data_IF_675704367062
#
_entry.id   IF_675704367062
#
_cell.length_a   1.000
_cell.length_b   1.000
_cell.length_c   1.000
_cell.angle_alpha   90.00
_cell.angle_beta   90.00
_cell.angle_gamma   90.00
#
_symmetry.space_group_name_H-M   'P 1'
#
loop_
_entity.id
_entity.type
_entity.pdbx_description
1 polymer ?
#
# COMPACT_ATOMS: atom_id res chain seq x y z
N UNK A 1 43.65 10.61 -0.34
CA UNK A 1 42.10 9.59 -0.25
C UNK A 1 41.29 9.30 0.69
N UNK A 2 40.55 10.17 0.85
CA UNK A 2 39.73 10.23 1.74
C UNK A 2 38.97 8.93 2.26
N UNK A 3 38.54 8.53 3.48
CA UNK A 3 37.83 7.43 3.69
C UNK A 3 36.24 7.47 3.05
N UNK A 4 35.67 6.59 2.95
CA UNK A 4 34.14 6.64 2.12
C UNK A 4 33.30 6.46 3.83
N UNK A 5 32.20 6.78 3.68
CA UNK A 5 31.41 6.66 5.09
C UNK A 5 31.14 4.99 5.31
N UNK A 6 31.29 4.48 6.52
CA UNK A 6 31.66 2.70 7.20
C UNK A 6 29.49 2.73 7.46
N UNK A 7 29.03 2.53 6.55
CA UNK A 7 27.37 3.01 6.80
C UNK A 7 26.84 1.63 6.53
N UNK A 8 26.73 0.97 5.09
CA UNK A 8 26.44 0.08 4.34
C UNK A 8 27.23 -1.39 3.69
N UNK A 9 27.75 -2.05 4.52
CA UNK A 9 28.40 -3.42 4.54
C UNK A 9 27.86 -4.16 5.89
N UNK A 10 26.51 -5.00 5.02
CA UNK A 10 26.42 -6.25 5.60
C UNK A 10 25.18 -6.79 4.80
N UNK A 11 24.61 -6.75 3.68
CA UNK A 11 23.75 -7.83 3.76
C UNK A 11 24.24 -8.54 2.34
N UNK A 12 23.86 -9.90 2.72
CA UNK A 12 23.29 -10.99 1.38
C UNK A 12 24.40 -11.97 1.85
N UNK A 13 23.95 -13.11 2.22
CA UNK A 13 23.94 -14.69 1.59
C UNK A 13 22.79 -14.95 2.69
N UNK A 14 21.77 -15.76 1.41
CA UNK A 14 20.62 -16.89 1.85
C UNK A 14 20.30 -17.65 0.32
N UNK A 15 20.53 -18.94 1.02
CA UNK A 15 20.82 -19.88 -0.17
C UNK A 15 18.78 -20.28 -0.66
N UNK A 16 18.49 -20.25 -1.74
CA UNK A 16 17.45 -20.95 -2.47
C UNK A 16 17.25 -22.02 -2.12
N UNK A 17 15.92 -22.14 -1.14
CA UNK A 17 15.20 -23.76 -0.87
C UNK A 17 14.08 -24.01 -1.98
N UNK A 18 14.23 -24.78 -2.86
CA UNK A 18 13.40 -25.49 -3.77
C UNK A 18 12.41 -26.02 -2.59
N UNK A 19 10.73 -26.26 -2.73
CA UNK A 19 10.19 -26.96 -2.16
C UNK A 19 9.24 -27.47 -2.96
N UNK A 20 9.19 -29.15 -3.62
CA UNK A 20 8.58 -30.19 -4.09
C UNK A 20 7.24 -30.51 -3.52
N UNK A 21 6.32 -29.98 -4.63
CA UNK A 21 4.81 -31.20 -4.47
C UNK A 21 4.10 -30.81 -3.60
N UNK A 22 2.71 -30.50 -3.84
CA UNK A 22 1.69 -31.13 -2.64
C UNK A 22 0.63 -31.47 -3.53
N UNK A 23 -0.40 -32.82 -3.80
CA UNK A 23 -0.48 -33.19 -4.69
C UNK A 23 -2.63 -33.54 -3.47
N UNK A 24 -2.74 -32.60 -2.90
CA UNK A 24 -4.37 -32.49 -3.07
C UNK A 24 -4.54 -30.74 -3.22
N UNK A 25 -5.47 -30.92 -3.57
CA UNK A 25 -6.90 -31.89 -3.87
C UNK A 25 -7.93 -31.11 -4.80
N UNK A 26 -8.26 -32.34 -6.32
CA UNK A 26 -9.05 -32.05 -6.99
C UNK A 26 -10.46 -32.27 -6.76
N UNK A 27 -10.92 -31.72 -5.26
CA UNK A 27 -12.41 -31.90 -5.12
C UNK A 27 -13.36 -30.79 -5.12
N UNK A 28 -12.47 -29.43 -5.55
CA UNK A 28 -13.57 -28.08 -5.40
C UNK A 28 -13.86 -27.80 -6.77
N UNK A 29 -14.24 -28.41 -7.62
CA UNK A 29 -14.54 -28.30 -9.30
C UNK A 29 -16.20 -28.67 -9.22
N UNK A 30 -16.73 -29.27 -8.92
CA UNK A 30 -18.13 -29.60 -8.73
C UNK A 30 -19.37 -29.28 -7.80
N UNK A 31 -19.26 -27.99 -7.17
CA UNK A 31 -20.57 -27.39 -6.29
C UNK A 31 -20.34 -25.91 -6.77
N UNK A 32 -20.68 -25.56 -8.19
CA UNK A 32 -20.26 -24.01 -9.07
C UNK A 32 -21.70 -24.80 -10.29
N UNK A 33 -22.81 -25.56 -9.69
CA UNK A 33 -23.96 -25.52 -10.73
C UNK A 33 -24.91 -25.34 -9.85
N UNK A 34 -25.78 -24.44 -10.23
CA UNK A 34 -27.22 -23.91 -9.84
C UNK A 34 -27.39 -23.12 -8.64
N UNK A 35 -27.01 -21.69 -9.37
CA UNK A 35 -27.54 -20.54 -8.51
C UNK A 35 -28.91 -20.07 -9.29
N UNK A 36 -30.25 -20.04 -8.28
CA UNK A 36 -31.36 -19.77 -9.66
C UNK A 36 -30.95 -18.71 -9.98
N UNK A 37 -31.35 -18.09 -10.64
CA UNK A 37 -31.40 -16.23 -11.78
C UNK A 37 -32.80 -16.29 -11.62
N UNK A 38 -33.60 -15.96 -10.91
CA UNK A 38 -34.63 -15.02 -10.89
C UNK A 38 -34.97 -14.69 -9.70
N UNK A 39 -35.02 -12.70 -9.82
CA UNK A 39 -35.88 -11.85 -9.84
C UNK A 39 -35.26 -10.81 -9.03
N UNK A 40 -35.78 -9.45 -10.38
CA UNK A 40 -35.41 -7.95 -9.99
C UNK A 40 -34.21 -7.47 -10.45
N UNK A 41 -33.98 -6.72 -11.13
CA UNK A 41 -32.77 -5.72 -11.68
C UNK A 41 -32.01 -5.30 -10.57
N UNK A 42 -31.30 -5.84 -9.37
CA UNK A 42 -31.20 -5.44 -8.33
C UNK A 42 -29.67 -4.96 -8.92
N UNK A 43 -29.54 -3.91 -8.60
CA UNK A 43 -28.03 -2.78 -9.00
C UNK A 43 -26.73 -3.85 -9.26
N UNK A 44 -26.62 -3.69 -10.44
CA UNK A 44 -25.73 -4.71 -10.88
C UNK A 44 -24.50 -4.76 -10.34
N UNK A 45 -24.41 -3.93 -9.25
CA UNK A 45 -23.02 -3.42 -8.33
C UNK A 45 -23.34 -3.79 -6.81
N UNK A 46 -24.15 -4.74 -6.37
CA UNK A 46 -24.42 -5.34 -4.75
C UNK A 46 -24.71 -6.85 -4.76
N UNK A 47 -23.88 -7.36 -3.99
CA UNK A 47 -24.14 -8.76 -3.16
C UNK A 47 -25.55 -9.08 -3.62
N UNK A 48 -25.38 -10.49 -4.18
CA UNK A 48 -26.85 -11.11 -3.57
C UNK A 48 -27.76 -11.40 -2.95
N UNK A 49 -28.85 -10.78 -2.04
CA UNK A 49 -29.48 -10.54 -1.23
C UNK A 49 -29.48 -11.83 -0.23
N UNK A 50 -29.44 -13.35 -1.28
CA UNK A 50 -29.18 -14.62 -0.37
C UNK A 50 -28.00 -14.54 0.87
N UNK A 51 -26.92 -13.75 0.46
CA UNK A 51 -25.71 -13.49 0.88
C UNK A 51 -26.00 -12.25 2.16
N UNK A 52 -26.89 -11.27 2.09
CA UNK A 52 -26.82 -10.69 3.25
C UNK A 52 -27.23 -11.27 4.45
N UNK A 53 -25.89 -10.95 5.42
CA UNK A 53 -26.37 -11.40 6.92
C UNK A 53 -26.93 -10.35 7.35
N UNK A 54 -26.86 -8.90 7.18
CA UNK A 54 -27.54 -7.87 7.65
C UNK A 54 -28.58 -7.18 7.35
N UNK A 55 -29.21 -6.58 7.53
CA UNK A 55 -30.13 -5.24 6.99
C UNK A 55 -29.76 -4.17 6.96
N UNK A 56 -28.69 -3.23 5.67
CA UNK A 56 -28.63 -2.47 5.65
C UNK A 56 -29.57 -0.82 6.28
N UNK A 57 -30.53 -1.41 6.29
CA UNK A 57 -31.37 -0.57 6.02
C UNK A 57 -32.31 0.02 7.20
N UNK A 58 -31.78 -1.16 8.64
CA UNK A 58 -32.34 -1.08 9.64
C UNK A 58 -31.38 -0.52 10.45
N UNK A 59 -29.81 -1.21 10.31
CA UNK A 59 -29.25 -1.43 11.03
C UNK A 59 -27.79 -1.15 10.13
N UNK A 60 -26.65 -0.01 10.65
CA UNK A 60 -25.42 0.28 9.99
C UNK A 60 -24.78 -0.18 11.30
N UNK A 61 -23.60 -0.76 10.84
CA UNK A 61 -22.12 -1.07 11.55
C UNK A 61 -21.55 0.57 11.84
N UNK A 62 -20.88 0.89 12.47
CA UNK A 62 -20.13 2.06 13.21
C UNK A 62 -19.11 1.60 12.01
N UNK A 63 -18.06 2.42 11.24
CA UNK A 63 -17.29 2.50 10.41
C UNK A 63 -15.86 2.40 11.90
N UNK A 64 -15.19 0.99 11.37
CA UNK A 64 -14.17 0.95 12.82
C UNK A 64 -12.83 2.32 12.33
N UNK A 65 -12.62 2.77 13.19
CA UNK A 65 -11.58 3.86 12.93
C UNK A 65 -10.43 3.07 13.86
N UNK A 66 -8.76 4.06 14.03
CA UNK A 66 -8.48 3.79 14.54
C UNK A 66 -7.77 5.20 15.83
N UNK A 67 -6.93 5.22 16.60
CA UNK A 67 -6.96 5.65 17.26
C UNK A 67 -6.51 7.54 17.17
N UNK A 68 -6.86 7.97 15.95
CA UNK A 68 -6.91 9.21 15.33
C UNK A 68 -8.20 9.49 14.57
N UNK A 69 -9.05 8.55 14.98
CA UNK A 69 -10.22 9.09 13.88
C UNK A 69 -10.32 8.58 12.69
N UNK A 70 -9.23 8.17 12.22
CA UNK A 70 -9.24 7.69 10.51
C UNK A 70 -9.49 6.42 10.35
N UNK A 71 -10.45 6.33 9.11
CA UNK A 71 -10.64 4.77 8.81
C UNK A 71 -9.70 3.63 8.76
N UNK A 72 -9.98 2.58 9.96
CA UNK A 72 -9.17 1.56 9.68
C UNK A 72 -9.48 0.37 8.64
N UNK A 73 -8.63 0.20 7.73
CA UNK A 73 -9.10 -0.30 6.33
C UNK A 73 -9.20 -1.98 6.86
N UNK A 74 -8.34 -2.59 7.28
CA UNK A 74 -8.43 -4.11 7.62
C UNK A 74 -9.80 -4.06 8.36
N UNK A 75 -9.67 -3.69 9.56
CA UNK A 75 -10.87 -3.99 10.64
C UNK A 75 -12.24 -3.47 10.26
N UNK A 76 -12.08 -2.54 8.92
CA UNK A 76 -13.38 -1.81 8.34
C UNK A 76 -13.56 -2.75 7.02
N UNK A 77 -12.60 -3.44 5.96
CA UNK A 77 -13.34 -4.71 5.53
C UNK A 77 -13.36 -6.07 6.03
N UNK A 78 -12.98 -6.51 7.21
CA UNK A 78 -13.72 -7.44 8.18
C UNK A 78 -14.64 -7.22 9.07
N UNK A 79 -14.92 -6.41 9.26
CA UNK A 79 -16.58 -5.69 9.61
C UNK A 79 -17.64 -6.06 8.95
N UNK A 80 -17.05 -5.50 7.59
CA UNK A 80 -18.00 -5.23 6.46
C UNK A 80 -17.73 -6.96 5.79
N UNK A 81 -17.29 -7.61 5.70
CA UNK A 81 -17.20 -9.00 5.33
C UNK A 81 -17.47 -10.12 6.46
N UNK A 82 -17.92 -9.66 7.50
CA UNK A 82 -19.04 -10.35 8.62
C UNK A 82 -20.34 -10.36 8.12
N UNK A 83 -20.92 -9.04 7.23
CA UNK A 83 -22.15 -9.12 7.10
C UNK A 83 -22.85 -9.63 6.02
N UNK A 84 -21.45 -10.57 5.22
CA UNK A 84 -22.25 -11.20 4.20
C UNK A 84 -21.64 -12.84 4.71
N UNK A 85 -22.40 -14.09 3.82
CA UNK A 85 -22.42 -15.12 3.66
C UNK A 85 -20.94 -15.55 3.04
N UNK A 86 -20.20 -16.37 4.14
CA UNK A 86 -18.56 -16.40 3.81
C UNK A 86 -18.51 -17.59 2.07
N UNK A 87 -19.56 -18.24 1.88
CA UNK A 87 -19.59 -19.12 1.17
C UNK A 87 -19.82 -17.75 -0.33
N UNK A 88 -20.02 -16.73 -0.09
CA UNK A 88 -20.68 -15.97 -1.79
C UNK A 88 -19.12 -15.17 -2.08
N UNK A 89 -19.47 -15.18 -3.44
CA UNK A 89 -17.92 -15.06 -4.62
C UNK A 89 -18.20 -14.22 -5.09
N UNK A 90 -17.35 -12.96 -4.55
CA UNK A 90 -16.64 -11.71 -4.80
C UNK A 90 -16.86 -11.86 -6.56
N UNK A 91 -17.47 -10.92 -7.42
CA UNK A 91 -17.32 -10.99 -8.40
C UNK A 91 -15.79 -10.17 -8.59
N UNK A 92 -14.68 -10.60 -10.03
CA UNK A 92 -13.09 -10.12 -10.16
C UNK A 92 -13.23 -9.11 -11.39
N UNK A 93 -14.86 -8.72 -12.14
CA UNK A 93 -14.55 -8.23 -13.03
C UNK A 93 -14.61 -7.07 -13.10
N UNK A 94 -14.83 -6.09 -12.00
CA UNK A 94 -14.77 -4.51 -11.42
C UNK A 94 -14.01 -4.22 -10.23
N UNK A 95 -12.40 -4.90 -10.22
CA UNK A 95 -11.88 -4.51 -9.27
C UNK A 95 -11.35 -2.99 -9.51
N UNK A 96 -11.67 -2.01 -8.56
CA UNK A 96 -10.58 -0.48 -8.96
C UNK A 96 -10.64 -0.31 -7.67
N UNK A 97 -9.46 0.92 -7.90
CA UNK A 97 -8.75 1.88 -6.82
C UNK A 97 -10.16 2.47 -6.16
N UNK A 98 -10.28 2.04 -4.75
CA UNK A 98 -11.43 2.96 -4.15
C UNK A 98 -11.01 3.87 -2.40
N UNK A 99 -11.60 4.79 -2.20
CA UNK A 99 -10.90 5.73 -0.75
C UNK A 99 -11.60 5.05 -0.17
N UNK A 100 -11.30 4.46 1.38
CA UNK A 100 -11.68 4.51 2.04
C UNK A 100 -12.55 5.68 2.85
N UNK A 101 -12.11 6.73 2.61
CA UNK A 101 -12.39 8.11 3.36
C UNK A 101 -13.69 8.50 2.68
N UNK A 102 -14.70 9.26 3.06
CA UNK A 102 -16.01 8.86 2.64
C UNK A 102 -16.10 10.45 1.25
N UNK A 103 -16.94 10.40 1.12
CA UNK A 103 -17.43 11.33 -0.52
C UNK A 103 -16.73 12.39 -0.17
N UNK A 104 -15.97 13.22 -1.09
CA UNK A 104 -14.76 13.96 -1.12
C UNK A 104 -15.26 16.04 -1.20
N UNK A 105 -16.74 15.76 -1.03
CA UNK A 105 -17.38 17.15 -0.39
C UNK A 105 -17.18 17.46 0.77
N UNK A 106 -16.79 16.18 1.59
CA UNK A 106 -16.49 16.51 3.21
C UNK A 106 -15.29 16.81 2.99
N UNK A 107 -14.30 16.93 2.16
CA UNK A 107 -12.83 17.33 2.27
C UNK A 107 -12.66 18.56 1.59
N UNK A 108 -13.54 19.20 1.70
CA UNK A 108 -13.59 20.64 1.09
C UNK A 108 -12.26 22.07 1.96
N UNK A 109 -12.03 22.83 1.48
CA UNK A 109 -11.90 23.43 2.25
C UNK A 109 -12.71 24.18 3.09
N UNK A 110 -13.82 24.69 2.61
CA UNK A 110 -14.81 25.37 2.64
C UNK A 110 -16.25 24.30 3.79
N UNK A 111 -15.83 23.60 3.75
CA UNK A 111 -16.28 22.76 5.02
C UNK A 111 -15.89 22.66 6.24
N UNK A 112 -14.04 22.95 6.29
CA UNK A 112 -13.01 22.40 7.20
C UNK A 112 -12.95 23.52 7.88
N UNK A 113 -13.20 25.08 7.41
CA UNK A 113 -12.71 26.42 8.10
C UNK A 113 -11.69 26.71 7.24
N UNK A 114 -11.06 28.23 8.01
CA UNK A 114 -10.09 28.69 7.91
C UNK A 114 -8.55 28.08 7.99
N UNK A 115 -8.12 28.47 7.23
CA UNK A 115 -6.66 27.44 7.05
C UNK A 115 -5.61 28.12 8.28
N UNK A 116 -5.58 27.45 9.19
CA UNK A 116 -4.65 27.15 10.69
C UNK A 116 -3.26 26.70 9.94
N UNK A 117 -3.28 25.44 9.24
CA UNK A 117 -2.12 24.53 8.39
C UNK A 117 -2.56 24.33 7.18
N UNK A 118 -1.13 24.37 6.53
CA UNK A 118 -0.82 24.29 4.92
C UNK A 118 -1.45 22.88 4.39
N UNK A 119 -2.25 22.17 4.52
CA UNK A 119 -3.06 20.94 4.44
C UNK A 119 -4.01 21.58 3.40
N UNK A 120 -4.46 20.34 2.08
CA UNK A 120 -5.45 20.29 1.46
C UNK A 120 -6.00 19.11 1.72
N UNK A 121 -7.80 19.10 2.02
CA UNK A 121 -7.74 17.78 2.93
C UNK A 121 -8.31 17.20 1.79
N UNK A 122 -8.54 17.48 0.68
CA UNK A 122 -8.58 16.35 -0.67
C UNK A 122 -7.67 15.67 -0.99
N UNK A 123 -5.91 15.65 -1.12
CA UNK A 123 -4.67 15.28 -0.42
C UNK A 123 -4.22 14.15 0.39
N UNK A 124 -5.14 14.62 2.02
CA UNK A 124 -5.00 13.56 3.15
C UNK A 124 -5.95 12.49 2.10
N UNK A 125 -7.42 12.67 1.57
CA UNK A 125 -8.36 11.63 0.94
C UNK A 125 -7.53 10.85 -0.03
N UNK A 126 -6.12 11.25 -1.15
CA UNK A 126 -6.10 10.56 -1.79
C UNK A 126 -4.69 10.06 -1.52
N UNK A 127 -4.10 10.03 -0.47
CA UNK A 127 -2.75 9.41 -0.29
C UNK A 127 -3.04 7.54 -0.19
N UNK A 128 -2.09 6.92 -0.50
CA UNK A 128 -2.08 5.60 -0.63
C UNK A 128 -2.68 4.81 0.15
N UNK A 129 -2.08 5.00 1.49
CA UNK A 129 -2.51 4.66 2.59
C UNK A 129 -3.96 4.29 2.82
N UNK A 130 -4.65 5.39 2.18
CA UNK A 130 -6.40 5.58 2.94
C UNK A 130 -7.05 4.85 1.31
N UNK A 131 -6.28 3.72 0.45
CA UNK A 131 -6.71 3.74 -0.50
C UNK A 131 -6.58 1.89 -0.58
N UNK A 132 -7.82 1.32 -1.73
CA UNK A 132 -7.53 0.08 -1.80
C UNK A 132 -8.17 -0.41 -2.83
N UNK A 133 -7.81 -1.48 -3.89
CA UNK A 133 -8.39 -2.11 -5.12
C UNK A 133 -9.65 -3.29 -4.24
N UNK A 134 -11.15 -3.05 -4.65
CA UNK A 134 -12.00 -3.63 -4.09
C UNK A 134 -12.60 -4.32 -5.10
N UNK A 135 -13.83 -5.41 -5.21
CA UNK A 135 -14.77 -5.12 -6.00
C UNK A 135 -15.90 -4.03 -5.87
N UNK A 136 -16.35 -3.71 -7.23
CA UNK A 136 -17.36 -2.56 -6.85
C UNK A 136 -18.40 -3.37 -6.18
N UNK A 137 -19.32 -4.58 -5.90
CA UNK A 137 -19.84 -4.99 -5.18
C UNK A 137 -19.65 -4.56 -3.71
N UNK A 138 -18.56 -5.06 -2.89
CA UNK A 138 -18.10 -4.54 -1.91
C UNK A 138 -17.61 -3.42 -1.25
N UNK A 139 -17.41 -2.46 -2.39
CA UNK A 139 -17.44 -0.81 -2.10
C UNK A 139 -18.94 -0.53 -1.93
N UNK A 140 -19.79 -0.84 -2.79
CA UNK A 140 -21.09 -0.32 -2.14
C UNK A 140 -21.84 -1.01 -1.65
N UNK A 141 -21.53 -2.19 -1.03
CA UNK A 141 -21.92 -2.67 0.00
C UNK A 141 -21.55 -2.09 1.38
N UNK A 142 -20.47 -1.98 1.01
CA UNK A 142 -19.31 -1.12 2.61
C UNK A 142 -19.97 0.22 2.74
N UNK A 143 -20.57 1.33 1.99
CA UNK A 143 -21.26 2.21 1.49
C UNK A 143 -22.37 2.20 2.37
N UNK A 144 -23.13 0.45 2.26
CA UNK A 144 -24.34 0.70 2.58
C UNK A 144 -24.84 0.43 4.34
N UNK A 145 -23.95 -0.97 4.42
CA UNK A 145 -23.75 -1.15 6.06
C UNK A 145 -23.31 -0.56 7.17
N UNK A 146 -22.07 0.57 6.38
CA UNK A 146 -21.38 1.12 7.58
C UNK A 146 -21.81 2.72 7.70
N UNK A 147 -22.22 2.96 9.15
CA UNK A 147 -21.91 4.28 9.60
C UNK A 147 -20.88 5.48 8.82
N UNK A 148 -21.30 6.53 7.92
CA UNK A 148 -20.13 7.36 7.97
C UNK A 148 -19.40 8.13 8.98
N UNK A 149 -18.55 7.86 9.15
CA UNK A 149 -17.54 8.72 9.79
C UNK A 149 -17.17 9.60 10.10
N UNK A 150 -16.75 10.28 11.26
CA UNK A 150 -16.37 11.55 11.30
C UNK A 150 -15.42 12.62 10.86
N UNK A 151 -15.42 13.54 9.96
CA UNK A 151 -13.49 13.47 9.38
C UNK A 151 -12.84 14.29 9.95
N UNK A 152 -11.85 13.23 10.27
CA UNK A 152 -10.49 13.95 10.77
C UNK A 152 -10.30 15.10 11.29
N UNK A 153 -9.67 15.60 12.15
CA UNK A 153 -8.91 17.60 12.26
C UNK A 153 -8.09 17.95 11.09
N UNK A 154 -8.04 18.83 11.19
CA UNK A 154 -7.14 19.72 10.13
C UNK A 154 -5.84 18.66 10.45
N UNK A 155 -5.68 18.91 11.82
CA UNK A 155 -4.07 18.57 12.21
C UNK A 155 -3.35 17.11 12.14
N UNK A 156 -4.49 16.20 11.95
CA UNK A 156 -4.52 14.23 11.77
C UNK A 156 -4.33 14.67 10.24
N UNK A 157 -4.89 15.22 8.99
CA UNK A 157 -4.84 15.35 7.87
C UNK A 157 -3.34 15.64 7.90
N UNK A 158 -3.31 16.41 7.84
CA UNK A 158 -1.85 17.68 8.11
C UNK A 158 -0.65 16.16 8.23
N UNK A 159 -0.33 15.64 9.48
CA UNK A 159 0.44 14.83 9.94
C UNK A 159 0.08 13.61 9.19
N UNK A 160 -1.06 12.67 8.49
CA UNK A 160 -1.13 11.68 8.16
C UNK A 160 -0.27 12.34 6.59
N UNK A 161 -0.83 13.63 5.89
CA UNK A 161 -0.29 13.66 4.85
C UNK A 161 1.37 13.80 4.80
N UNK A 162 2.05 14.40 5.88
CA UNK A 162 3.16 14.75 5.61
C UNK A 162 4.08 13.31 5.81
N UNK A 163 3.00 12.57 7.06
CA UNK A 163 3.75 11.63 7.39
C UNK A 163 4.12 10.23 6.32
N UNK A 164 3.05 10.36 5.35
CA UNK A 164 2.84 9.39 3.64
C UNK A 164 4.47 10.13 2.91
N UNK A 165 4.30 11.59 2.84
CA UNK A 165 5.46 12.13 1.58
C UNK A 165 6.51 11.85 2.37
N UNK A 166 6.94 12.03 3.40
CA UNK A 166 8.16 11.79 4.25
C UNK A 166 8.29 9.84 3.86
N UNK A 167 7.92 8.93 4.09
CA UNK A 167 7.93 7.75 4.07
C UNK A 167 7.99 7.20 2.43
N UNK A 168 7.24 7.98 1.75
CA UNK A 168 7.30 8.10 0.22
C UNK A 168 8.80 8.46 -0.43
N UNK A 169 9.12 9.34 0.22
CA UNK A 169 11.08 10.28 -0.01
C UNK A 169 11.74 9.06 0.36
N UNK A 170 11.35 8.97 1.13
CA UNK A 170 12.54 7.34 2.40
C UNK A 170 12.49 6.24 1.24
N UNK A 171 11.31 5.60 1.37
CA UNK A 171 11.41 4.68 0.22
C UNK A 171 11.47 4.88 -1.51
N UNK A 172 11.76 6.22 -2.06
CA UNK A 172 12.45 6.30 -3.50
C UNK A 172 13.53 6.33 -3.40
N UNK A 173 14.04 6.83 -1.93
CA UNK A 173 15.80 7.24 -2.29
C UNK A 173 16.39 5.68 -1.83
N UNK A 174 15.69 5.10 -1.10
CA UNK A 174 16.43 3.28 -0.35
C UNK A 174 16.04 2.61 -1.54
N UNK A 175 15.20 2.58 -2.44
CA UNK A 175 15.06 1.53 -3.27
C UNK A 175 15.54 2.12 -4.87
N UNK A 176 16.18 3.25 -4.83
CA UNK A 176 17.16 3.79 -6.24
C UNK A 176 18.27 3.37 -5.69
N UNK A 177 18.75 3.44 -4.15
CA UNK A 177 20.06 3.26 -4.10
C UNK A 177 20.16 1.38 -4.01
N UNK A 178 19.20 1.00 -3.93
CA UNK A 178 19.32 -0.73 -3.72
C UNK A 178 19.30 -1.12 -5.45
N UNK A 179 18.80 -0.42 -6.12
CA UNK A 179 18.98 -0.95 -7.78
C UNK A 179 20.36 -0.47 -8.49
N UNK A 180 20.72 0.79 -8.07
CA UNK A 180 22.08 1.17 -8.18
C UNK A 180 23.18 0.47 -7.69
N UNK A 181 23.55 0.04 -6.50
CA UNK A 181 24.11 -0.69 -6.05
C UNK A 181 24.28 -2.52 -6.73
N UNK A 182 23.05 -2.91 -6.99
CA UNK A 182 22.63 -4.12 -7.89
C UNK A 182 23.32 -3.73 -9.43
N UNK A 183 23.51 -2.80 -9.98
CA UNK A 183 24.10 -1.99 -10.98
C UNK A 183 25.29 -2.26 -10.97
N UNK A 184 26.26 -1.75 -10.13
CA UNK A 184 27.28 -1.16 -9.69
C UNK A 184 28.36 -2.89 -9.56
N UNK A 185 27.58 -3.91 -8.88
CA UNK A 185 27.86 -4.76 -8.64
C UNK A 185 27.30 -5.68 -9.39
N UNK A 186 27.01 -6.22 -10.48
CA UNK A 186 27.02 -6.85 -11.79
C UNK A 186 27.93 -6.23 -12.56
N UNK A 187 28.20 -5.01 -12.20
CA UNK A 187 29.47 -3.88 -13.65
C UNK A 187 30.46 -4.85 -12.84
N UNK A 188 30.87 -4.88 -11.50
CA UNK A 188 32.15 -5.38 -10.77
C UNK A 188 31.86 -6.59 -11.64
N UNK A 189 31.28 -7.45 -10.96
CA UNK A 189 31.02 -8.87 -11.74
C UNK A 189 31.27 -8.86 -13.38
N UNK A 190 31.10 -8.58 -13.90
CA UNK A 190 31.22 -8.61 -15.28
C UNK A 190 32.82 -8.43 -15.80
N UNK A 191 32.92 -7.07 -15.17
CA UNK A 191 33.87 -6.75 -15.83
C UNK A 191 35.56 -7.74 -14.98
N UNK A 192 35.59 -7.89 -14.12
CA UNK A 192 35.96 -9.59 -13.65
C UNK A 192 35.90 -10.28 -14.41
N UNK A 193 35.33 -11.00 -15.10
CA UNK A 193 35.03 -11.95 -16.40
C UNK A 193 36.14 -11.71 -17.38
N UNK A 194 35.26 -10.17 -18.48
CA UNK A 194 35.84 -9.48 -19.07
C UNK A 194 35.79 -8.22 -19.30
N UNK A 195 37.10 -7.77 -19.29
CA UNK A 195 37.20 -6.62 -19.29
C UNK A 195 37.14 -5.61 -20.49
N UNK A 196 36.67 -6.48 -21.43
CA UNK A 196 36.39 -5.46 -22.89
C UNK A 196 34.61 -5.60 -22.68
N UNK A 197 33.99 -6.17 -21.99
CA UNK A 197 32.78 -6.18 -21.98
C UNK A 197 32.19 -4.61 -22.12
N UNK A 198 32.94 -3.49 -21.65
CA UNK A 198 32.27 -1.70 -21.55
C UNK A 198 32.99 -1.37 -22.48
N UNK A 199 33.03 -1.84 -24.14
CA UNK A 199 32.96 -1.44 -25.03
C UNK A 199 32.23 -0.31 -25.44
N UNK A 200 33.28 0.93 -26.14
CA UNK A 200 32.64 2.40 -25.83
C UNK A 200 31.32 3.05 -26.80
N UNK A 201 30.46 1.61 -27.20
CA UNK A 201 28.96 1.41 -27.98
C UNK A 201 28.25 1.37 -26.85
N UNK A 202 28.58 0.92 -25.47
CA UNK A 202 27.44 1.38 -24.36
C UNK A 202 27.43 3.06 -22.99
N UNK A 203 27.26 3.84 -23.81
CA UNK A 203 27.37 5.39 -23.05
C UNK A 203 27.06 5.14 -21.83
N UNK A 204 25.77 4.64 -21.69
CA UNK A 204 25.26 4.29 -20.29
C UNK A 204 26.03 3.69 -19.41
N UNK A 205 27.40 2.82 -19.55
CA UNK A 205 28.27 2.50 -18.63
C UNK A 205 29.16 3.11 -18.42
N UNK A 206 29.78 4.18 -18.95
CA UNK A 206 31.32 4.76 -19.18
C UNK A 206 31.15 5.79 -18.30
N UNK A 207 30.15 6.44 -17.78
CA UNK A 207 29.65 7.35 -16.84
C UNK A 207 29.90 6.96 -15.60
N UNK A 208 29.95 5.45 -15.75
CA UNK A 208 29.60 4.30 -14.66
C UNK A 208 29.86 5.15 -12.92
N UNK A 209 31.06 5.06 -12.63
CA UNK A 209 31.69 5.55 -11.16
C UNK A 209 31.28 6.79 -10.77
N UNK A 210 31.43 7.64 -11.53
CA UNK A 210 31.20 9.31 -11.37
C UNK A 210 29.39 9.28 -11.17
N UNK A 211 28.97 9.17 -12.28
CA UNK A 211 27.68 8.81 -12.04
C UNK A 211 26.86 8.27 -11.25
N UNK A 212 27.18 7.07 -10.93
CA UNK A 212 27.29 6.16 -9.43
C UNK A 212 28.02 6.88 -7.44
N UNK A 213 28.75 7.88 -7.97
CA UNK A 213 29.39 8.50 -6.98
C UNK A 213 28.30 9.82 -7.08
N UNK A 214 27.91 10.28 -7.74
CA UNK A 214 27.12 11.96 -7.53
C UNK A 214 25.78 11.58 -7.39
N UNK A 215 24.99 10.08 -8.06
CA UNK A 215 23.81 9.73 -7.79
C UNK A 215 23.45 9.37 -6.22
N UNK A 216 24.79 8.31 -5.63
CA UNK A 216 24.48 8.27 -4.25
C UNK A 216 24.86 9.52 -3.36
N UNK A 217 25.44 10.35 -3.62
CA UNK A 217 25.80 11.73 -2.90
C UNK A 217 24.32 12.08 -2.83
N UNK A 218 23.58 12.80 -4.04
CA UNK A 218 22.14 12.90 -4.02
C UNK A 218 21.19 12.35 -3.13
N UNK A 219 21.45 10.83 -3.46
CA UNK A 219 20.86 10.10 -2.61
C UNK A 219 20.74 10.16 -1.01
N UNK A 220 21.57 10.30 -0.86
CA UNK A 220 22.03 10.43 0.62
C UNK A 220 21.45 11.68 1.26
N UNK A 221 22.33 12.79 0.30
CA UNK A 221 21.58 14.21 0.34
C UNK A 221 19.85 14.21 0.95
N UNK A 222 19.05 13.47 0.36
CA UNK A 222 17.93 14.05 -0.09
C UNK A 222 17.21 12.86 1.43
N UNK A 223 17.73 11.54 1.53
CA UNK A 223 17.66 10.59 2.27
C UNK A 223 17.27 11.48 4.04
N UNK A 224 19.15 11.99 4.04
CA UNK A 224 19.10 13.30 5.04
C UNK A 224 17.81 13.60 5.54
N UNK A 225 17.46 14.76 4.27
CA UNK A 225 16.42 15.90 4.36
C UNK A 225 14.79 15.12 4.92
N UNK A 226 14.51 13.75 3.74
CA UNK A 226 13.19 13.03 5.05
C UNK A 226 13.72 12.83 6.15
N UNK A 227 14.96 12.01 6.69
CA UNK A 227 15.51 11.72 8.07
C UNK A 227 14.67 12.98 8.95
N UNK A 228 15.11 14.32 8.74
CA UNK A 228 15.11 15.75 9.77
C UNK A 228 13.27 16.07 9.31
N UNK A 229 13.18 15.62 8.41
CA UNK A 229 11.41 15.83 7.97
C UNK A 229 10.41 14.72 9.03
N UNK A 230 11.26 13.40 8.96
CA UNK A 230 10.57 12.93 9.54
C UNK A 230 10.43 12.89 11.44
N UNK A 231 11.25 13.59 12.03
CA UNK A 231 11.47 14.03 13.35
C UNK A 231 10.99 15.35 13.62
N UNK A 232 10.65 16.13 12.74
CA UNK A 232 9.46 16.87 12.80
C UNK A 232 7.84 16.30 13.09
N UNK A 233 7.93 15.46 12.58
CA UNK A 233 6.09 14.67 12.94
C UNK A 233 6.68 13.91 14.19
N UNK A 234 5.21 14.20 14.53
CA UNK A 234 4.99 13.59 16.44
C UNK A 234 5.07 12.01 15.93
N UNK A 235 5.83 11.48 17.00
CA UNK A 235 5.88 9.68 16.57
C UNK A 235 4.88 9.12 16.31
N UNK A 236 3.41 9.03 16.45
CA UNK A 236 2.64 8.49 16.67
C UNK A 236 1.40 8.26 14.97
N UNK A 237 1.97 9.71 14.84
CA UNK A 237 1.91 9.85 12.91
C UNK A 237 2.76 8.73 12.43
N UNK A 238 4.06 8.77 12.91
CA UNK A 238 5.22 8.39 11.82
C UNK A 238 4.77 6.69 10.87
N UNK A 239 4.83 7.01 9.83
CA UNK A 239 4.87 5.47 9.29
C UNK A 239 6.17 4.68 9.29
N UNK A 240 7.48 4.92 9.65
CA UNK A 240 8.84 4.65 9.73
C UNK A 240 9.26 5.67 11.09
N UNK A 241 10.76 4.48 11.13
CA UNK A 241 11.29 5.14 12.43
C UNK A 241 11.91 5.12 11.91
N UNK A 242 12.86 5.93 12.48
CA UNK A 242 14.36 6.86 12.34
C UNK A 242 15.77 5.81 11.98
N UNK A 243 15.47 4.55 13.08
CA UNK A 243 16.34 3.46 13.21
C UNK A 243 16.06 2.47 12.17
N UNK A 244 14.83 2.18 11.38
CA UNK A 244 15.04 1.16 10.33
C UNK A 244 15.75 1.78 9.35
N UNK A 245 15.98 0.35 9.30
CA UNK A 245 17.22 -0.40 7.85
C UNK A 245 16.36 0.42 6.93
N UNK A 246 16.99 1.01 5.76
CA UNK A 246 16.94 1.42 4.01
C UNK A 246 15.63 -0.13 3.30
N UNK A 247 16.38 -1.47 4.22
CA UNK A 247 15.54 -2.02 3.50
C UNK A 247 13.99 -2.68 4.17
N UNK A 248 14.08 -2.28 5.25
CA UNK A 248 13.13 -2.24 6.31
C UNK A 248 12.09 -1.23 5.71
N UNK A 249 12.55 -0.16 5.62
CA UNK A 249 11.66 1.43 5.38
C UNK A 249 10.96 0.74 3.69
N UNK A 250 11.91 0.63 3.19
CA UNK A 250 11.05 0.02 1.57
C UNK A 250 10.00 -0.92 1.55
N UNK A 251 10.46 -2.52 2.79
CA UNK A 251 9.66 -3.00 2.73
C UNK A 251 8.08 -2.85 3.12
N UNK A 252 8.08 -2.13 4.18
CA UNK A 252 6.91 -1.32 4.97
C UNK A 252 6.40 -0.21 4.30
N UNK A 253 6.82 0.56 3.41
CA UNK A 253 6.42 1.55 2.48
C UNK A 253 5.75 0.81 1.21
N UNK A 254 6.80 0.34 0.84
CA UNK A 254 5.96 -0.43 -0.55
C UNK A 254 5.13 -1.35 -0.52
N UNK A 255 5.02 -2.15 1.06
CA UNK A 255 3.66 -2.95 1.47
C UNK A 255 2.93 -1.66 2.01
N UNK A 256 2.38 -0.61 2.48
CA UNK A 256 1.60 -0.07 2.63
C UNK A 256 0.72 0.75 1.15
N UNK A 257 2.02 1.09 0.18
CA UNK A 257 1.67 1.32 -0.71
C UNK A 257 0.79 0.03 -1.76
N UNK A 258 0.95 -0.90 -2.06
CA UNK A 258 0.33 -2.05 -2.32
C UNK A 258 -0.75 -2.96 -1.52
N UNK A 259 -0.69 -2.69 -0.35
CA UNK A 259 -1.59 -3.27 0.50
C UNK A 259 -3.19 -3.19 -0.01
N UNK A 260 -3.81 -2.00 -0.48
CA UNK A 260 -4.87 -1.54 -0.92
C UNK A 260 -5.04 -2.77 -2.28
N UNK A 261 -4.00 -3.63 -2.60
CA UNK A 261 -3.93 -3.86 -4.35
C UNK A 261 -4.54 -5.51 -3.88
N UNK A 262 -4.17 -6.06 -2.43
CA UNK A 262 -3.89 -7.59 -1.91
C UNK A 262 -5.16 -8.09 -1.03
N UNK A 263 -5.66 -6.76 -0.40
CA UNK A 263 -6.56 -7.39 0.75
C UNK A 263 -7.39 -8.48 0.53
N UNK A 264 -7.99 -8.61 -0.47
CA UNK A 264 -8.95 -9.78 -0.66
C UNK A 264 -8.06 -10.66 -1.34
N UNK A 265 -7.38 -10.95 -1.73
CA UNK A 265 -6.57 -11.86 -2.32
C UNK A 265 -6.14 -12.91 -0.88
N UNK A 266 -5.66 -12.42 0.77
CA UNK A 266 -5.69 -12.46 1.54
C UNK A 266 -6.86 -13.38 2.70
N UNK A 267 -7.87 -12.17 2.51
CA UNK A 267 -9.26 -12.43 3.23
C UNK A 267 -9.91 -13.56 2.51
N UNK A 268 -9.83 -13.78 1.27
CA UNK A 268 -10.69 -14.72 0.57
C UNK A 268 -10.12 -16.22 1.15
N UNK A 269 -8.85 -16.01 0.87
CA UNK A 269 -8.10 -17.56 0.92
C UNK A 269 -8.10 -17.83 2.92
N UNK A 270 -8.61 -16.83 3.47
CA UNK A 270 -8.75 -17.00 5.13
C UNK A 270 -10.25 -17.54 5.12
N UNK A 271 -11.16 -17.34 4.60
CA UNK A 271 -12.30 -17.80 4.65
C UNK A 271 -12.55 -18.90 4.10
N UNK A 272 -12.11 -19.17 3.19
CA UNK A 272 -12.15 -21.04 2.80
C UNK A 272 -11.55 -21.72 3.49
N UNK A 273 -10.32 -21.45 4.61
CA UNK A 273 -9.53 -22.46 5.57
C UNK A 273 -10.23 -22.86 6.82
#
# INVERSE_FOLDING_TARGET
MESVPQGIERIIEAPHRTVPGNPAGDFLIRALQAVPTEAGQESEYLPSRWAHLVNPTKEKIPTPLNDHGVVDIEATIMAVMDTIDPAYVWSRRSINPHHFQWRADRYSRDTLGPPGLPVQPAQFRNISPLKGHLPRELENWLHKVTEEPPVPSLEVMYYYTEAWQVAKGLYRCTSESVVKQRQAKRRAELLAVDGSVLSDDRSDDLYGDQYFSEAQEKFSRAYDFYLQRLESIPEEFRLVTPDMSPRRISKTVGRMATRGSHLLTRTANRLAA
#
